data_IF_830335071666
#
_entry.id   IF_830335071666
#
_cell.length_a   1.000
_cell.length_b   1.000
_cell.length_c   1.000
_cell.angle_alpha   90.00
_cell.angle_beta   90.00
_cell.angle_gamma   90.00
#
_symmetry.space_group_name_H-M   'P 1'
#
loop_
_entity.id
_entity.type
_entity.pdbx_description
1 polymer ?
#
# COMPACT_ATOMS: atom_id res chain seq x y z
N UNK A 1 -35.02 5.20 24.34
CA UNK A 1 -34.12 4.20 23.07
C UNK A 1 -33.52 5.21 22.33
N UNK A 2 -32.17 6.02 22.09
CA UNK A 2 -32.04 6.59 20.97
C UNK A 2 -30.54 5.97 20.41
N UNK A 3 -30.47 5.63 19.73
CA UNK A 3 -29.02 5.65 18.96
C UNK A 3 -29.66 5.19 17.31
N UNK A 4 -29.61 6.33 16.88
CA UNK A 4 -28.46 6.61 15.20
C UNK A 4 -28.13 7.76 15.08
N UNK A 5 -27.76 8.52 15.82
CA UNK A 5 -27.04 9.79 15.52
C UNK A 5 -25.61 10.07 15.36
N UNK A 6 -25.12 9.51 16.78
CA UNK A 6 -23.62 9.37 16.18
C UNK A 6 -23.03 9.37 14.61
N UNK A 7 -23.43 7.99 14.60
CA UNK A 7 -22.92 7.61 12.69
C UNK A 7 -22.90 8.41 11.57
N UNK A 8 -24.50 9.05 11.55
CA UNK A 8 -24.40 9.85 10.69
C UNK A 8 -23.50 11.41 10.93
N UNK A 9 -23.26 12.04 11.57
CA UNK A 9 -22.49 13.26 12.08
C UNK A 9 -20.89 13.32 11.81
N UNK A 10 -20.74 11.59 11.59
CA UNK A 10 -18.97 11.53 11.29
C UNK A 10 -18.76 11.55 9.72
N UNK A 11 -20.12 11.48 8.76
CA UNK A 11 -19.81 11.06 7.58
C UNK A 11 -19.79 12.02 6.77
N UNK A 12 -20.04 13.29 7.30
CA UNK A 12 -20.27 14.75 6.74
C UNK A 12 -18.77 15.64 6.87
N UNK A 13 -17.86 15.00 7.66
CA UNK A 13 -16.61 15.78 8.22
C UNK A 13 -15.90 16.01 7.20
N UNK A 14 -14.81 17.00 6.79
CA UNK A 14 -13.92 17.16 5.98
C UNK A 14 -12.89 16.15 6.40
N UNK A 15 -11.71 15.67 5.15
CA UNK A 15 -10.38 15.28 5.80
C UNK A 15 -9.68 15.93 6.83
N UNK A 16 -9.22 17.23 6.71
CA UNK A 16 -8.70 18.07 8.15
C UNK A 16 -9.83 18.07 9.13
N UNK A 17 -10.68 18.45 9.23
CA UNK A 17 -11.65 18.32 10.23
C UNK A 17 -11.58 16.82 11.14
N UNK A 18 -11.56 15.78 10.24
CA UNK A 18 -11.29 14.59 10.84
C UNK A 18 -9.56 14.34 11.32
N UNK A 19 -9.37 14.52 10.93
CA UNK A 19 -7.32 14.89 11.07
C UNK A 19 -7.24 15.70 12.45
N UNK A 20 -7.78 16.66 12.18
CA UNK A 20 -7.65 17.34 13.63
C UNK A 20 -8.80 17.44 14.74
N UNK A 21 -9.75 16.39 14.47
CA UNK A 21 -10.52 15.80 15.58
C UNK A 21 -9.68 14.67 16.23
N UNK A 22 -9.27 13.62 15.55
CA UNK A 22 -8.06 12.82 16.14
C UNK A 22 -7.02 13.22 16.29
N UNK A 23 -6.13 14.50 16.23
CA UNK A 23 -4.99 14.84 17.08
C UNK A 23 -5.53 15.73 18.24
N UNK A 24 -6.70 16.01 18.58
CA UNK A 24 -7.37 16.31 19.47
C UNK A 24 -7.61 15.16 20.85
N UNK A 25 -7.79 14.36 20.19
CA UNK A 25 -8.29 13.17 20.92
C UNK A 25 -6.72 12.58 21.14
N UNK A 26 -6.10 12.58 20.85
CA UNK A 26 -4.54 12.19 21.37
C UNK A 26 -4.37 11.09 20.18
N UNK A 27 -4.92 10.28 18.91
CA UNK A 27 -4.78 9.65 18.41
C UNK A 27 -3.39 9.71 17.71
N UNK A 28 -2.89 10.84 17.18
CA UNK A 28 -2.17 11.10 16.66
C UNK A 28 -1.23 12.65 16.58
N UNK A 29 -0.33 12.96 16.27
CA UNK A 29 0.37 14.42 16.55
C UNK A 29 -0.06 14.85 14.97
N UNK A 30 -0.33 16.15 15.74
CA UNK A 30 -0.80 17.16 14.23
C UNK A 30 0.47 17.74 13.11
N UNK A 31 1.11 17.24 12.26
CA UNK A 31 2.18 17.91 11.39
C UNK A 31 1.85 18.79 10.27
N UNK A 32 2.07 20.06 10.64
CA UNK A 32 2.09 20.71 9.81
C UNK A 32 2.81 20.46 8.05
N UNK A 33 3.09 19.60 7.83
CA UNK A 33 3.61 19.25 6.91
C UNK A 33 2.28 18.52 6.35
N UNK A 34 1.88 17.95 6.68
CA UNK A 34 0.45 17.05 6.09
C UNK A 34 -0.77 18.28 5.66
N UNK A 35 -0.65 19.51 6.37
CA UNK A 35 -1.82 20.56 6.45
C UNK A 35 -2.57 21.07 4.66
N UNK A 36 -1.28 20.80 3.67
CA UNK A 36 -1.43 21.22 2.54
C UNK A 36 -2.32 20.48 1.58
N UNK A 37 -1.58 19.20 1.93
CA UNK A 37 -2.31 17.86 1.37
C UNK A 37 -3.74 17.55 2.05
N UNK A 38 -4.28 17.42 3.62
CA UNK A 38 -5.22 17.85 3.77
C UNK A 38 -6.67 18.81 2.88
N UNK A 39 -6.41 20.55 2.66
CA UNK A 39 -6.58 21.22 2.15
C UNK A 39 -7.03 21.02 0.75
N UNK A 40 -5.85 19.96 0.11
CA UNK A 40 -5.93 19.49 -1.15
C UNK A 40 -6.90 18.34 -1.58
N UNK A 41 -7.42 17.48 -0.28
CA UNK A 41 -8.06 16.51 0.04
C UNK A 41 -9.44 17.30 0.20
N UNK A 42 -9.63 18.20 0.91
CA UNK A 42 -11.04 19.08 1.71
C UNK A 42 -12.06 19.65 0.18
N UNK A 43 -10.91 19.93 -1.02
CA UNK A 43 -11.30 20.67 -2.06
C UNK A 43 -11.74 19.56 -3.21
N UNK A 44 -11.38 19.11 -2.84
CA UNK A 44 -11.47 17.31 -4.18
C UNK A 44 -12.60 16.81 -2.99
N UNK A 45 -13.23 16.77 -1.65
CA UNK A 45 -14.25 15.97 -1.20
C UNK A 45 -15.47 17.17 -1.31
N UNK A 46 -15.32 18.60 -1.51
CA UNK A 46 -16.22 19.75 -1.74
C UNK A 46 -16.69 18.97 -2.76
N UNK A 47 -15.84 19.49 -3.82
CA UNK A 47 -15.96 19.20 -5.53
C UNK A 47 -17.12 17.99 -5.69
N UNK A 48 -16.56 16.95 -5.35
CA UNK A 48 -17.29 15.98 -5.49
C UNK A 48 -18.86 15.72 -4.89
N UNK A 49 -18.52 16.01 -3.74
CA UNK A 49 -20.11 16.28 -2.80
C UNK A 49 -21.17 16.85 -3.88
N UNK A 50 -20.63 18.67 -4.16
CA UNK A 50 -21.39 19.79 -5.08
C UNK A 50 -22.02 19.21 -6.03
N UNK A 51 -21.27 18.06 -6.88
CA UNK A 51 -21.97 17.33 -8.14
C UNK A 51 -22.86 16.57 -7.97
N UNK A 52 -23.00 16.06 -6.57
CA UNK A 52 -24.27 15.46 -6.36
C UNK A 52 -25.58 16.43 -6.30
N UNK A 53 -25.64 17.61 -6.25
CA UNK A 53 -26.34 18.00 -5.22
C UNK A 53 -27.42 18.94 -6.88
N UNK A 54 -26.86 18.66 -7.66
CA UNK A 54 -27.74 19.54 -9.17
C UNK A 54 -28.98 18.73 -9.35
N UNK A 55 -29.81 19.26 -8.82
CA UNK A 55 -31.17 18.52 -8.89
C UNK A 55 -31.94 18.24 -10.27
N UNK A 56 -33.26 18.43 -10.15
CA UNK A 56 -34.29 17.70 -11.65
C UNK A 56 -34.00 18.62 -12.84
N UNK A 57 -34.21 19.70 -12.31
CA UNK A 57 -33.69 20.75 -13.74
C UNK A 57 -32.78 20.99 -14.08
N UNK A 58 -31.14 20.89 -13.94
CA UNK A 58 -30.09 20.90 -14.69
C UNK A 58 -29.89 19.42 -15.49
N UNK A 59 -30.54 18.24 -14.88
CA UNK A 59 -30.73 17.27 -16.19
C UNK A 59 -30.94 17.70 -17.19
N UNK A 60 -31.60 18.76 -17.54
CA UNK A 60 -31.75 19.14 -18.70
C UNK A 60 -30.48 20.21 -19.84
N UNK A 61 -29.72 20.84 -19.18
CA UNK A 61 -28.65 21.12 -19.34
C UNK A 61 -27.22 19.95 -19.34
N UNK A 62 -27.37 18.94 -18.61
CA UNK A 62 -26.32 18.52 -18.46
C UNK A 62 -25.84 17.47 -20.04
N UNK A 63 -27.48 17.80 -20.46
CA UNK A 63 -27.18 17.10 -21.49
C UNK A 63 -26.10 17.52 -22.68
N UNK A 64 -25.59 18.71 -23.00
CA UNK A 64 -24.55 19.32 -23.72
C UNK A 64 -23.46 20.07 -22.89
N UNK A 65 -22.81 19.42 -21.58
CA UNK A 65 -21.95 19.52 -20.56
C UNK A 65 -20.89 18.74 -20.97
N UNK A 66 -19.57 18.83 -21.07
CA UNK A 66 -18.75 17.09 -21.00
C UNK A 66 -18.70 17.28 -19.35
N UNK A 67 -18.80 15.93 -18.91
CA UNK A 67 -18.06 15.95 -17.50
C UNK A 67 -16.78 15.82 -17.06
N UNK A 68 -16.31 17.37 -16.91
CA UNK A 68 -15.30 17.88 -16.48
C UNK A 68 -14.85 17.19 -15.13
N UNK A 69 -13.80 15.98 -14.86
CA UNK A 69 -13.19 15.73 -14.15
C UNK A 69 -12.69 17.13 -12.77
N UNK A 70 -13.06 16.48 -11.58
CA UNK A 70 -12.64 17.44 -10.58
C UNK A 70 -11.16 17.24 -10.51
N UNK A 71 -10.24 17.79 -10.60
CA UNK A 71 -9.05 18.26 -10.37
C UNK A 71 -8.57 17.23 -9.23
N UNK A 72 -7.36 15.85 -9.61
CA UNK A 72 -7.07 14.76 -8.48
C UNK A 72 -6.26 15.24 -7.61
N UNK A 73 -5.39 14.41 -7.04
CA UNK A 73 -4.18 14.80 -6.29
C UNK A 73 -2.90 13.54 -6.31
N UNK A 74 -1.98 13.79 -6.73
CA UNK A 74 -1.15 13.12 -6.97
C UNK A 74 -0.17 13.28 -5.55
N UNK A 75 -0.20 12.79 -4.68
CA UNK A 75 0.95 12.73 -3.18
C UNK A 75 2.18 12.17 -3.50
N UNK A 76 3.15 12.66 -3.80
CA UNK A 76 4.37 11.64 -3.43
C UNK A 76 5.26 12.56 -1.98
N UNK A 77 5.90 11.45 -1.74
CA UNK A 77 7.19 11.68 -1.01
C UNK A 77 8.16 10.43 -0.28
N UNK A 78 8.77 10.30 0.66
CA UNK A 78 9.29 9.08 1.10
C UNK A 78 8.38 8.11 1.96
N UNK A 79 8.80 7.06 2.33
CA UNK A 79 7.83 6.18 3.27
C UNK A 79 7.53 6.63 4.51
N UNK A 80 6.58 6.30 4.93
CA UNK A 80 6.41 7.04 6.53
C UNK A 80 6.02 8.73 6.71
N UNK A 81 5.10 9.04 5.58
CA UNK A 81 4.81 10.42 5.45
C UNK A 81 3.69 10.58 5.99
N UNK A 82 3.04 9.93 6.10
CA UNK A 82 1.76 10.00 6.30
C UNK A 82 0.88 9.70 5.12
N UNK A 83 1.05 9.85 3.85
CA UNK A 83 0.33 9.91 2.75
C UNK A 83 -0.75 9.17 2.85
N UNK A 84 -0.81 7.61 3.21
CA UNK A 84 -1.58 6.89 3.34
C UNK A 84 -2.70 7.18 3.72
N UNK A 85 -2.17 7.96 4.95
CA UNK A 85 -3.51 7.95 6.33
C UNK A 85 -4.20 8.88 5.90
N UNK A 86 -3.45 10.41 5.30
CA UNK A 86 -3.62 11.26 4.76
C UNK A 86 -5.39 11.12 3.82
N UNK A 87 -5.33 10.04 2.76
CA UNK A 87 -6.09 9.08 1.41
C UNK A 87 -6.69 8.44 2.67
N UNK A 88 -6.99 7.77 3.70
CA UNK A 88 -7.32 6.67 4.15
C UNK A 88 -8.78 7.79 4.66
N UNK A 89 -8.41 9.24 5.56
CA UNK A 89 -9.13 9.89 6.13
C UNK A 89 -10.08 10.94 4.78
N UNK A 90 -9.36 10.87 3.50
CA UNK A 90 -10.40 11.34 2.64
C UNK A 90 -11.24 9.83 1.94
N UNK A 91 -10.88 8.75 2.01
CA UNK A 91 -11.73 7.68 0.97
C UNK A 91 -12.75 7.44 1.90
N UNK A 92 -12.26 6.82 3.32
CA UNK A 92 -13.60 6.33 4.26
C UNK A 92 -14.74 7.72 4.77
N UNK A 93 -13.95 8.90 4.78
CA UNK A 93 -14.99 10.11 4.76
C UNK A 93 -16.01 10.49 3.75
N UNK A 94 -15.45 10.08 2.38
CA UNK A 94 -16.12 10.97 1.44
C UNK A 94 -17.39 10.37 0.76
N UNK A 95 -18.79 10.75 0.78
CA UNK A 95 -19.78 10.29 0.84
C UNK A 95 -20.50 9.84 -0.64
N UNK A 96 -19.49 9.89 -1.36
CA UNK A 96 -19.59 9.35 -2.72
C UNK A 96 -19.62 7.60 -2.93
N UNK A 97 -20.41 7.18 -3.16
CA UNK A 97 -21.07 5.59 -3.81
C UNK A 97 -19.66 4.89 -4.62
N UNK A 98 -19.82 5.94 -5.90
CA UNK A 98 -18.78 5.50 -6.70
C UNK A 98 -17.52 5.26 -6.82
N UNK A 99 -17.16 4.86 -5.35
CA UNK A 99 -15.61 4.82 -5.39
C UNK A 99 -15.00 4.09 -5.06
N UNK A 100 -13.53 3.97 -5.79
CA UNK A 100 -12.70 2.67 -5.62
C UNK A 100 -11.64 3.00 -4.91
N UNK A 101 -11.05 2.26 -4.21
CA UNK A 101 -9.55 1.94 -3.93
C UNK A 101 -9.08 0.45 -4.18
N UNK A 102 -7.68 0.61 -4.52
CA UNK A 102 -6.73 -0.14 -4.64
C UNK A 102 -5.04 -0.17 -4.97
N UNK A 103 -4.51 -1.08 -4.69
CA UNK A 103 -3.06 -1.01 -5.29
C UNK A 103 -2.65 -0.82 -6.79
N UNK A 104 -2.12 0.02 -6.95
CA UNK A 104 -1.26 0.19 -8.57
C UNK A 104 -1.35 -1.14 -8.86
N UNK A 105 -0.19 -2.08 -8.99
CA UNK A 105 -0.08 -3.21 -9.59
C UNK A 105 -1.14 -4.07 -9.59
N UNK A 106 -2.13 -3.78 -8.46
CA UNK A 106 -3.61 -4.74 -8.30
C UNK A 106 -4.11 -4.28 -9.32
N UNK A 107 -4.51 -3.08 -9.61
CA UNK A 107 -5.24 -2.57 -10.34
C UNK A 107 -4.57 -2.43 -11.74
N UNK A 108 -3.64 -2.73 -12.35
CA UNK A 108 -2.65 -2.87 -13.67
C UNK A 108 -2.87 -4.40 -13.97
N UNK A 109 -3.17 -4.99 -12.77
CA UNK A 109 -3.01 -7.13 -13.21
C UNK A 109 -4.95 -6.60 -13.33
N UNK A 110 -5.52 -6.30 -13.22
CA UNK A 110 -6.81 -6.45 -13.44
C UNK A 110 -7.29 -5.34 -15.01
N UNK A 111 -6.31 -4.70 -15.14
CA UNK A 111 -6.75 -3.70 -16.64
C UNK A 111 -6.16 -5.23 -17.30
N UNK A 112 -5.30 -5.81 -17.50
CA UNK A 112 -4.54 -6.92 -18.36
C UNK A 112 -5.23 -8.13 -18.46
N UNK A 113 -5.84 -8.25 -16.92
CA UNK A 113 -7.10 -9.50 -17.33
C UNK A 113 -8.37 -8.93 -18.59
N UNK A 114 -8.65 -7.74 -17.86
CA UNK A 114 -9.81 -7.49 -18.91
C UNK A 114 -9.39 -7.31 -20.00
N UNK A 115 -8.25 -6.63 -20.55
CA UNK A 115 -7.77 -6.69 -21.80
C UNK A 115 -7.80 -8.23 -23.04
N UNK A 116 -6.86 -9.01 -22.01
CA UNK A 116 -7.46 -10.30 -22.41
C UNK A 116 -8.65 -11.16 -22.74
N UNK A 117 -9.96 -10.53 -22.00
CA UNK A 117 -10.94 -10.74 -22.23
C UNK A 117 -11.44 -10.25 -22.99
N UNK A 118 -11.13 -9.43 -23.41
CA UNK A 118 -11.58 -8.56 -25.01
C UNK A 118 -10.57 -8.52 -25.99
N UNK A 119 -9.68 -9.63 -26.20
CA UNK A 119 -9.02 -9.53 -26.94
C UNK A 119 -9.24 -9.72 -28.76
N UNK A 120 -9.29 -9.17 -29.60
CA UNK A 120 -9.25 -8.78 -30.86
C UNK A 120 -10.39 -7.74 -31.25
N UNK A 121 -10.73 -6.92 -30.17
CA UNK A 121 -11.74 -5.52 -30.21
C UNK A 121 -10.79 -4.65 -30.49
N UNK A 122 -11.21 -3.95 -31.62
CA UNK A 122 -10.25 -2.49 -32.12
C UNK A 122 -10.33 -1.94 -30.95
N UNK A 123 -10.65 -1.02 -29.94
CA UNK A 123 -10.39 -0.52 -28.59
C UNK A 123 -10.87 -0.73 -27.57
N UNK A 124 -9.65 -2.61 -27.28
CA UNK A 124 -10.22 -2.78 -25.68
C UNK A 124 -10.15 -1.75 -24.27
N UNK A 125 -9.78 -1.07 -24.69
CA UNK A 125 -9.64 0.72 -23.64
C UNK A 125 -10.67 1.05 -23.50
N UNK A 126 -10.87 1.77 -24.37
CA UNK A 126 -12.77 2.32 -24.39
C UNK A 126 -13.49 1.64 -23.60
N UNK A 127 -13.52 0.17 -24.55
CA UNK A 127 -14.69 -0.72 -23.47
C UNK A 127 -14.31 -0.51 -21.96
N UNK A 128 -13.55 -0.92 -21.16
CA UNK A 128 -13.11 -0.85 -19.87
C UNK A 128 -13.24 0.58 -19.70
N UNK A 129 -13.25 1.39 -19.98
CA UNK A 129 -13.65 2.70 -19.71
C UNK A 129 -15.23 3.08 -19.27
N UNK A 130 -15.33 2.41 -20.35
CA UNK A 130 -17.10 2.73 -20.64
C UNK A 130 -17.77 2.23 -19.33
N UNK A 131 -17.09 0.94 -19.28
CA UNK A 131 -17.56 0.00 -17.83
C UNK A 131 -17.76 0.67 -16.39
N UNK A 132 -16.56 1.73 -16.60
CA UNK A 132 -16.53 2.61 -15.43
C UNK A 132 -17.23 3.95 -15.74
N UNK A 133 -17.65 4.37 -16.32
CA UNK A 133 -18.58 5.66 -16.57
C UNK A 133 -19.83 5.38 -15.57
N UNK A 134 -20.77 4.74 -15.29
CA UNK A 134 -21.58 4.33 -14.25
C UNK A 134 -21.20 4.19 -12.95
N UNK A 135 -20.12 3.75 -12.99
CA UNK A 135 -19.55 2.86 -11.53
C UNK A 135 -18.62 3.41 -10.59
N UNK A 136 -17.99 4.41 -11.32
CA UNK A 136 -16.62 4.82 -10.57
C UNK A 136 -16.32 5.98 -11.08
N UNK A 137 -17.04 7.40 -10.56
CA UNK A 137 -16.35 8.61 -10.20
C UNK A 137 -15.04 9.04 -9.78
N UNK A 138 -14.26 8.15 -8.64
CA UNK A 138 -13.01 8.56 -7.90
C UNK A 138 -12.33 7.31 -7.68
N UNK A 139 -11.23 6.86 -8.49
CA UNK A 139 -10.15 6.03 -8.23
C UNK A 139 -9.16 6.47 -7.32
N UNK A 140 -9.14 5.87 -5.98
CA UNK A 140 -7.62 5.84 -5.09
C UNK A 140 -7.15 5.11 -5.53
N UNK A 141 -5.51 5.45 -5.91
CA UNK A 141 -4.39 4.38 -6.25
C UNK A 141 -3.55 4.91 -5.43
N UNK A 142 -3.46 3.46 -4.54
CA UNK A 142 -2.24 3.65 -3.41
C UNK A 142 -0.93 3.02 -4.07
N UNK A 143 0.54 2.95 -3.51
CA UNK A 143 1.39 3.00 -4.44
C UNK A 143 1.64 2.86 -5.39
N UNK A 144 1.17 4.33 -6.25
CA UNK A 144 1.64 4.38 -7.98
C UNK A 144 3.23 4.02 -8.15
N UNK A 145 3.66 2.92 -8.50
CA UNK A 145 5.26 2.87 -9.23
C UNK A 145 5.02 2.28 -9.93
N UNK A 146 5.65 2.39 -11.01
CA UNK A 146 5.84 1.74 -12.73
C UNK A 146 7.38 1.10 -12.93
N UNK A 147 7.45 -0.15 -12.92
CA UNK A 147 8.54 -0.81 -13.41
C UNK A 147 8.52 -1.66 -14.18
N UNK A 148 7.01 -2.36 -14.69
CA UNK A 148 6.95 -3.01 -16.11
C UNK A 148 6.79 -2.12 -17.15
N UNK A 149 7.40 -2.49 -18.57
CA UNK A 149 7.36 -1.63 -19.98
C UNK A 149 5.51 -2.38 -19.97
N UNK A 150 4.84 -3.27 -20.19
CA UNK A 150 3.48 -3.49 -19.98
C UNK A 150 3.01 -2.34 -19.58
N UNK A 151 3.13 -2.37 -18.32
CA UNK A 151 1.87 -1.46 -17.95
C UNK A 151 2.13 0.14 -18.18
N UNK A 152 3.46 0.30 -18.32
CA UNK A 152 3.86 1.83 -18.98
C UNK A 152 3.50 1.97 -20.85
N UNK A 153 3.66 1.17 -21.29
CA UNK A 153 2.93 1.13 -22.50
C UNK A 153 1.02 1.76 -22.83
N UNK A 154 0.84 1.22 -21.36
CA UNK A 154 -0.68 1.02 -21.17
C UNK A 154 -1.47 2.35 -20.57
N UNK A 155 -0.27 2.49 -19.67
CA UNK A 155 -1.36 3.84 -18.18
C UNK A 155 -1.19 4.88 -19.42
N UNK A 156 -1.05 6.10 -20.21
CA UNK A 156 -1.26 6.86 -20.72
C UNK A 156 -2.47 7.02 -21.57
N UNK A 157 -2.38 6.08 -22.29
CA UNK A 157 -3.88 5.86 -22.47
C UNK A 157 -4.73 5.50 -21.67
N UNK A 158 -4.68 4.95 -20.84
CA UNK A 158 -5.47 4.41 -19.66
C UNK A 158 -6.30 5.77 -18.86
N UNK A 159 -4.97 6.49 -18.40
CA UNK A 159 -5.09 7.53 -17.74
C UNK A 159 -6.21 8.73 -18.16
N UNK A 160 -5.88 8.78 -19.72
CA UNK A 160 -6.42 9.75 -20.23
C UNK A 160 -8.21 9.75 -20.43
N UNK A 161 -7.93 7.91 -21.04
CA UNK A 161 -9.94 7.78 -20.87
C UNK A 161 -10.28 7.88 -19.78
N UNK A 162 -9.64 7.43 -18.48
CA UNK A 162 -10.29 7.53 -17.25
C UNK A 162 -10.46 9.33 -16.86
N UNK A 163 -10.09 10.36 -17.23
CA UNK A 163 -10.49 11.18 -16.87
C UNK A 163 -10.94 11.91 -18.04
N UNK A 164 -11.39 11.72 -19.38
CA UNK A 164 -12.20 11.63 -20.34
C UNK A 164 -13.67 11.53 -19.90
N UNK A 165 -13.67 10.49 -19.23
CA UNK A 165 -15.14 10.01 -18.34
C UNK A 165 -15.11 10.88 -17.30
N UNK A 166 -14.91 11.58 -16.49
CA UNK A 166 -14.77 12.44 -15.58
C UNK A 166 -14.80 11.79 -14.20
N UNK A 167 -13.47 10.93 -14.52
CA UNK A 167 -13.48 9.61 -12.95
C UNK A 167 -11.76 10.85 -12.35
N UNK A 168 -11.90 11.49 -11.41
CA UNK A 168 -11.22 11.90 -10.15
C UNK A 168 -10.11 10.96 -9.42
N UNK A 169 -9.02 11.04 -9.86
CA UNK A 169 -7.89 10.33 -9.50
C UNK A 169 -7.59 11.23 -7.71
N UNK A 170 -7.08 9.94 -7.29
CA UNK A 170 -6.38 10.30 -5.85
C UNK A 170 -5.15 9.04 -5.88
N UNK A 171 -3.99 9.62 -5.87
CA UNK A 171 -2.63 8.50 -5.83
C UNK A 171 -1.56 8.89 -4.88
N UNK A 172 -1.11 8.36 -4.27
CA UNK A 172 0.00 8.16 -3.41
C UNK A 172 1.34 7.42 -4.20
N UNK A 173 2.88 7.94 -4.26
CA UNK A 173 3.83 7.91 -4.47
C UNK A 173 4.99 7.49 -4.09
N UNK A 174 5.84 7.56 -3.84
CA UNK A 174 7.72 7.08 -3.27
C UNK A 174 8.26 7.95 -4.46
N UNK A 175 7.65 8.66 -5.77
CA UNK A 175 8.56 8.88 -6.63
C UNK A 175 7.50 10.36 -7.00
N UNK A 176 8.44 10.92 -7.52
CA UNK A 176 7.47 12.21 -7.95
C UNK A 176 7.50 11.56 -9.37
N UNK A 177 6.19 12.92 -9.82
CA UNK A 177 5.41 12.38 -11.38
C UNK A 177 6.99 11.88 -12.56
N UNK A 178 7.56 13.12 -12.71
CA UNK A 178 8.85 13.28 -13.72
C UNK A 178 9.94 12.03 -13.60
N UNK A 179 9.60 11.71 -12.16
CA UNK A 179 10.81 10.45 -12.21
C UNK A 179 10.52 9.20 -12.25
N UNK A 180 8.86 8.71 -12.38
CA UNK A 180 8.13 7.42 -12.63
C UNK A 180 8.86 7.19 -13.79
N UNK A 181 9.15 5.81 -14.07
CA UNK A 181 9.84 5.31 -14.70
C UNK A 181 11.14 5.86 -15.41
N UNK A 182 12.01 6.34 -15.15
CA UNK A 182 13.19 7.12 -15.02
C UNK A 182 14.06 6.31 -16.01
N UNK A 183 14.19 5.46 -15.98
CA UNK A 183 15.54 4.52 -16.50
C UNK A 183 14.29 3.18 -17.36
N UNK A 184 12.99 3.57 -17.55
CA UNK A 184 12.82 2.41 -18.17
C UNK A 184 12.63 2.39 -19.42
N UNK A 185 12.63 1.28 -20.44
CA UNK A 185 13.11 0.55 -21.36
C UNK A 185 11.48 1.72 -22.37
N UNK A 186 12.20 2.12 -23.72
CA UNK A 186 10.76 3.07 -24.26
C UNK A 186 10.25 4.40 -23.42
N UNK A 187 11.12 5.07 -22.54
CA UNK A 187 10.71 5.81 -21.82
C UNK A 187 9.79 7.21 -22.51
N UNK A 188 9.72 7.06 -23.86
CA UNK A 188 9.40 8.76 -24.10
C UNK A 188 8.08 8.45 -24.60
N UNK A 189 7.52 6.96 -25.07
CA UNK A 189 6.23 6.28 -24.59
C UNK A 189 5.21 6.59 -23.54
N UNK A 190 6.25 6.64 -22.08
CA UNK A 190 5.52 6.92 -21.04
C UNK A 190 5.35 8.39 -21.18
N UNK A 191 6.00 9.39 -21.78
CA UNK A 191 5.81 10.54 -21.01
C UNK A 191 4.49 11.10 -21.15
N UNK A 192 3.47 10.76 -21.89
CA UNK A 192 2.30 11.01 -22.13
C UNK A 192 1.43 10.63 -20.70
N UNK A 193 2.27 9.94 -19.74
CA UNK A 193 1.28 9.26 -18.72
C UNK A 193 1.46 9.96 -17.75
N UNK A 194 2.84 10.63 -17.67
CA UNK A 194 3.58 11.90 -16.88
C UNK A 194 2.40 13.31 -17.20
N UNK A 195 2.37 13.10 -18.46
CA UNK A 195 1.95 14.45 -18.83
C UNK A 195 0.12 14.79 -18.50
N UNK A 196 -0.19 13.44 -18.45
CA UNK A 196 -1.87 13.07 -17.90
C UNK A 196 -2.46 13.30 -16.48
N UNK A 197 -1.20 12.65 -15.60
CA UNK A 197 -0.84 13.46 -14.36
C UNK A 197 -0.78 14.61 -14.11
N UNK A 198 0.48 15.11 -14.62
CA UNK A 198 0.48 16.54 -13.95
C UNK A 198 -0.46 17.55 -14.43
N UNK A 199 -1.06 17.09 -15.93
CA UNK A 199 -2.68 17.94 -16.33
C UNK A 199 -3.99 17.74 -15.23
N UNK A 200 -4.11 16.69 -14.90
CA UNK A 200 -5.49 16.43 -14.08
C UNK A 200 -5.23 16.17 -12.75
N UNK A 201 -3.83 16.16 -11.71
CA UNK A 201 -3.78 16.11 -10.82
C UNK A 201 -3.14 17.46 -10.16
N UNK A 202 -2.93 17.67 -9.13
CA UNK A 202 -2.56 18.47 -8.02
C UNK A 202 -1.33 17.86 -7.78
N UNK A 203 0.00 18.51 -8.21
CA UNK A 203 0.73 16.94 -7.40
C UNK A 203 1.55 18.30 -6.28
N UNK A 204 1.60 17.02 -4.82
CA UNK A 204 2.03 17.84 -3.59
C UNK A 204 3.28 16.76 -2.99
N UNK A 205 4.28 17.78 -3.15
CA UNK A 205 5.35 16.64 -2.08
C UNK A 205 4.91 16.76 -0.72
N UNK A 206 4.87 15.58 0.15
CA UNK A 206 5.00 15.22 1.37
C UNK A 206 5.85 15.58 2.63
N UNK A 207 6.07 16.02 2.60
CA UNK A 207 7.50 17.06 3.20
C UNK A 207 7.62 16.19 5.09
N UNK A 208 7.18 15.06 5.39
CA UNK A 208 7.33 14.99 6.53
C UNK A 208 8.62 14.66 7.39
N UNK A 209 8.85 15.84 7.84
CA UNK A 209 10.25 15.84 8.88
C UNK A 209 10.78 14.38 9.64
N UNK A 210 9.64 13.51 10.00
CA UNK A 210 10.05 12.32 10.38
C UNK A 210 9.23 11.12 9.90
N UNK A 211 9.75 10.22 9.18
CA UNK A 211 9.21 8.99 9.21
C UNK A 211 9.08 8.24 10.38
N UNK A 212 7.73 8.63 10.93
CA UNK A 212 7.19 7.87 12.23
C UNK A 212 7.84 6.42 12.39
N UNK A 213 7.52 5.90 11.57
CA UNK A 213 7.30 4.01 11.43
C UNK A 213 9.05 3.60 11.66
N UNK A 214 10.32 4.42 10.96
CA UNK A 214 11.51 4.51 10.81
C UNK A 214 11.96 4.89 12.49
N UNK A 215 11.28 5.90 12.73
CA UNK A 215 11.61 6.29 14.70
C UNK A 215 11.09 5.23 15.48
N UNK A 216 10.08 4.31 15.43
CA UNK A 216 9.49 3.07 16.63
C UNK A 216 10.42 1.99 15.56
N UNK A 217 10.91 1.76 14.78
CA UNK A 217 11.71 1.20 14.27
C UNK A 217 13.35 0.99 14.55
N UNK A 218 13.86 1.95 15.02
CA UNK A 218 15.20 2.36 15.17
C UNK A 218 15.44 2.48 17.14
N UNK A 219 14.24 2.99 17.49
CA UNK A 219 14.00 2.62 19.30
C UNK A 219 14.27 1.71 19.91
N UNK A 220 13.70 0.24 18.92
CA UNK A 220 13.10 -0.43 19.47
C UNK A 220 13.45 -1.61 18.48
N UNK A 221 13.72 -2.86 19.37
CA UNK A 221 14.61 -3.71 18.76
C UNK A 221 13.56 -4.69 17.49
N UNK A 222 14.37 -5.35 16.80
CA UNK A 222 13.00 -5.72 15.83
C UNK A 222 13.51 -7.22 15.71
N UNK A 223 14.40 -8.21 16.15
CA UNK A 223 14.97 -9.28 16.14
C UNK A 223 14.66 -9.76 17.98
N UNK A 224 13.39 -10.06 18.61
CA UNK A 224 13.66 -11.11 19.67
C UNK A 224 13.70 -12.45 19.93
N UNK A 225 14.72 -12.75 20.63
CA UNK A 225 15.28 -14.62 20.85
C UNK A 225 15.27 -14.43 22.58
N UNK A 226 15.37 -15.40 22.93
CA UNK A 226 14.84 -16.67 22.47
C UNK A 226 13.37 -16.34 22.37
N UNK A 227 12.40 -17.43 22.15
CA UNK A 227 10.85 -17.49 22.25
C UNK A 227 10.76 -18.12 23.77
N UNK A 228 9.20 -17.36 24.29
CA UNK A 228 9.22 -17.25 25.52
C UNK A 228 7.94 -17.23 25.77
N UNK A 229 7.02 -17.28 26.96
CA UNK A 229 5.93 -16.90 26.75
C UNK A 229 4.89 -15.34 26.14
N UNK A 230 6.07 -14.36 26.52
CA UNK A 230 6.21 -12.94 26.39
C UNK A 230 6.72 -12.31 24.88
N UNK A 231 6.91 -13.41 24.10
CA UNK A 231 7.18 -13.44 22.51
C UNK A 231 5.79 -12.51 21.81
N UNK A 232 4.34 -13.20 21.75
CA UNK A 232 3.36 -13.29 21.12
C UNK A 232 2.94 -11.73 21.75
N UNK A 233 3.14 -11.37 22.39
CA UNK A 233 2.63 -10.25 23.70
C UNK A 233 3.57 -9.06 23.07
N UNK A 234 4.72 -9.69 22.65
CA UNK A 234 5.63 -8.70 22.52
C UNK A 234 5.56 -8.45 21.02
N UNK A 235 5.63 -9.03 20.13
CA UNK A 235 5.13 -9.04 18.94
C UNK A 235 3.41 -8.32 18.62
N UNK A 236 2.60 -8.46 19.55
CA UNK A 236 1.20 -7.78 19.62
C UNK A 236 1.94 -6.31 19.98
N UNK A 237 2.35 -5.69 20.62
CA UNK A 237 3.03 -4.39 21.06
C UNK A 237 3.61 -4.07 20.16
N UNK A 238 4.63 -4.15 18.97
CA UNK A 238 4.90 -4.05 17.86
C UNK A 238 4.08 -3.85 17.23
N UNK A 239 2.91 -4.76 16.86
CA UNK A 239 2.24 -4.22 15.57
C UNK A 239 1.60 -3.20 16.19
N UNK A 240 0.90 -2.88 17.42
CA UNK A 240 0.03 -1.49 17.90
C UNK A 240 1.32 -0.67 17.25
N UNK A 241 2.58 -0.37 18.10
CA UNK A 241 2.92 0.94 17.88
C UNK A 241 3.26 1.11 16.17
N UNK A 242 3.68 0.34 15.26
CA UNK A 242 3.88 0.46 13.82
C UNK A 242 2.15 0.67 13.41
N UNK A 243 1.52 -0.37 13.33
CA UNK A 243 -0.03 0.58 12.76
C UNK A 243 -1.15 1.31 13.20
N UNK A 244 -0.82 1.71 14.63
CA UNK A 244 -1.84 2.23 15.21
C UNK A 244 -3.15 1.40 15.70
N UNK A 245 -3.24 0.39 15.05
CA UNK A 245 -4.79 -0.39 15.25
C UNK A 245 -4.66 -1.65 15.38
N UNK A 246 -5.85 -2.06 16.49
CA UNK A 246 -5.19 -3.61 16.43
C UNK A 246 -5.46 -3.98 15.94
N UNK A 247 -4.28 -5.53 15.82
CA UNK A 247 -4.34 -6.53 14.51
C UNK A 247 -5.91 -7.17 14.50
N UNK A 248 -5.89 -7.32 13.21
CA UNK A 248 -7.50 -8.15 12.80
C UNK A 248 -6.73 -9.18 12.11
N UNK A 249 -7.61 -10.64 12.27
CA UNK A 249 -7.18 -11.78 11.89
C UNK A 249 -7.61 -11.59 10.51
N UNK A 250 -7.36 -12.48 9.44
CA UNK A 250 -8.13 -12.16 8.13
C UNK A 250 -7.02 -13.27 7.15
N UNK A 251 -6.80 -13.39 5.77
CA UNK A 251 -6.38 -13.90 5.06
C UNK A 251 -5.72 -12.88 3.68
N UNK A 252 -4.67 -13.25 3.17
CA UNK A 252 -4.43 -13.05 1.71
C UNK A 252 -4.20 -13.52 1.09
N UNK A 253 -4.59 -13.68 -0.54
CA UNK A 253 -4.69 -14.31 -1.29
C UNK A 253 -3.54 -14.02 -2.50
N UNK A 254 -2.34 -14.97 -2.97
CA UNK A 254 -1.29 -14.76 -3.41
C UNK A 254 -1.39 -16.09 -4.69
N UNK A 255 -1.16 -15.88 -5.49
CA UNK A 255 -1.18 -16.53 -6.50
C UNK A 255 -2.54 -17.51 -6.36
N UNK A 256 -3.46 -17.02 -6.41
CA UNK A 256 -4.98 -18.39 -5.63
C UNK A 256 -4.46 -19.25 -4.43
N UNK A 257 -3.42 -18.88 -3.47
CA UNK A 257 -3.40 -19.52 -2.70
C UNK A 257 -4.00 -18.37 -1.33
N UNK A 258 -4.52 -19.12 -0.08
CA UNK A 258 -4.89 -18.14 1.01
C UNK A 258 -3.92 -18.25 1.93
N UNK A 259 -3.15 -17.64 2.56
CA UNK A 259 -2.42 -17.21 3.56
C UNK A 259 -3.17 -16.75 4.68
N UNK A 260 -2.70 -17.24 6.12
CA UNK A 260 -3.38 -16.87 6.80
C UNK A 260 -2.35 -15.60 7.61
N UNK A 261 -3.14 -14.84 8.09
CA UNK A 261 -2.24 -13.58 8.70
C UNK A 261 -2.85 -13.27 10.09
N UNK A 262 -1.83 -12.59 11.25
CA UNK A 262 -3.17 -12.17 12.12
C UNK A 262 -3.32 -10.71 12.33
N UNK A 263 -2.64 -9.89 11.45
CA UNK A 263 -3.10 -8.31 11.37
C UNK A 263 -2.48 -8.04 9.87
N UNK A 264 -3.25 -7.24 8.91
CA UNK A 264 -3.02 -6.60 7.99
C UNK A 264 -3.44 -5.16 8.28
N UNK A 265 -2.44 -4.17 7.36
CA UNK A 265 -2.40 -2.64 7.57
C UNK A 265 -1.64 -2.79 6.40
N UNK A 266 -1.90 -0.69 5.92
CA UNK A 266 -1.57 -0.59 4.53
C UNK A 266 0.31 -0.34 4.74
N UNK A 267 0.88 -1.47 3.31
CA UNK A 267 2.42 -2.01 4.01
C UNK A 267 3.12 -2.73 5.22
N UNK A 268 2.10 -3.19 5.89
CA UNK A 268 2.48 -3.53 7.19
C UNK A 268 1.74 -5.06 7.20
N UNK A 269 2.00 -6.34 7.44
CA UNK A 269 1.65 -7.81 7.63
C UNK A 269 2.09 -8.43 9.04
N UNK A 270 1.42 -8.93 9.79
CA UNK A 270 2.04 -9.95 10.37
C UNK A 270 1.27 -11.35 10.04
N UNK A 271 2.15 -12.44 10.24
CA UNK A 271 1.90 -13.88 9.91
C UNK A 271 2.69 -14.36 11.15
N UNK A 272 2.22 -15.99 11.42
CA UNK A 272 3.05 -16.61 12.02
C UNK A 272 3.29 -17.33 11.28
N UNK A 273 5.38 -18.34 11.23
CA UNK A 273 5.85 -18.77 10.62
C UNK A 273 5.43 -19.79 10.24
N UNK A 274 4.14 -20.88 10.66
CA UNK A 274 4.23 -21.48 9.95
C UNK A 274 3.20 -21.19 8.77
N UNK A 275 2.40 -19.77 8.87
CA UNK A 275 1.74 -20.04 7.33
C UNK A 275 2.72 -19.57 6.72
N UNK A 276 3.40 -19.38 6.36
CA UNK A 276 4.38 -18.74 5.59
C UNK A 276 5.73 -19.92 4.77
N UNK A 277 5.87 -20.65 6.13
CA UNK A 277 7.08 -21.53 5.60
C UNK A 277 6.82 -23.25 5.95
N UNK A 278 5.44 -23.23 6.82
CA UNK A 278 5.35 -24.90 6.85
C UNK A 278 4.49 -25.52 5.63
N UNK A 279 3.87 -24.54 5.20
CA UNK A 279 2.69 -24.92 3.69
C UNK A 279 3.70 -25.23 2.37
N UNK A 280 2.56 -24.88 1.31
CA UNK A 280 2.83 -25.03 0.03
C UNK A 280 3.44 -23.72 -0.53
N UNK A 281 4.49 -22.97 -0.17
CA UNK A 281 4.66 -21.51 -0.53
C UNK A 281 5.66 -22.00 -1.41
N UNK A 282 6.19 -20.90 -2.75
CA UNK A 282 7.29 -20.95 -3.48
C UNK A 282 7.61 -19.55 -3.01
N UNK A 283 8.93 -19.10 -3.77
CA UNK A 283 9.48 -18.08 -3.83
C UNK A 283 8.76 -16.95 -4.67
N UNK A 284 7.69 -17.16 -5.54
CA UNK A 284 6.37 -16.11 -6.22
C UNK A 284 5.94 -15.95 -5.21
N UNK A 285 5.77 -16.43 -4.28
CA UNK A 285 4.70 -16.05 -2.89
C UNK A 285 5.33 -14.85 -1.85
N UNK A 286 6.49 -14.95 -1.42
CA UNK A 286 7.86 -14.03 -0.98
C UNK A 286 7.99 -13.00 -2.22
N UNK A 287 8.06 -12.88 -3.29
CA UNK A 287 8.21 -12.03 -4.14
C UNK A 287 7.02 -10.68 -4.40
N UNK A 288 5.42 -11.56 -4.17
CA UNK A 288 4.58 -10.85 -3.70
C UNK A 288 4.58 -10.40 -2.38
N UNK A 289 4.46 -10.95 -1.87
CA UNK A 289 4.74 -10.18 0.16
C UNK A 289 5.47 -9.23 0.28
N UNK A 290 6.85 -9.42 -0.80
CA UNK A 290 7.59 -8.48 -0.37
C UNK A 290 7.20 -7.26 -1.57
N UNK A 291 6.95 -7.50 -2.46
CA UNK A 291 6.14 -5.79 -3.24
C UNK A 291 4.80 -5.45 -2.26
N UNK A 292 4.35 -6.11 -1.90
CA UNK A 292 2.78 -5.76 -1.09
C UNK A 292 3.33 -4.98 0.47
N UNK A 293 4.33 -5.48 1.03
CA UNK A 293 4.33 -4.99 2.23
C UNK A 293 5.59 -4.51 2.21
N UNK A 294 6.34 -3.39 2.91
CA UNK A 294 7.23 -2.43 3.33
C UNK A 294 7.67 -2.92 4.36
N UNK A 295 6.82 -3.67 5.12
CA UNK A 295 7.27 -4.18 6.46
C UNK A 295 6.63 -5.51 6.90
N UNK A 296 7.28 -6.79 7.78
CA UNK A 296 6.75 -7.98 8.15
C UNK A 296 7.32 -7.93 9.78
N UNK A 297 6.09 -8.81 9.85
CA UNK A 297 6.22 -8.96 11.39
C UNK A 297 5.40 -10.58 11.26
N UNK A 298 6.88 -11.46 11.80
CA UNK A 298 6.60 -13.16 11.45
C UNK A 298 6.82 -13.29 12.77
N UNK A 299 6.40 -14.04 13.59
CA UNK A 299 5.87 -14.51 14.93
C UNK A 299 6.34 -16.08 15.00
N UNK A 300 6.98 -16.54 16.17
CA UNK A 300 7.61 -17.90 15.89
C UNK A 300 8.52 -18.68 15.55
N UNK A 301 9.66 -18.08 15.06
CA UNK A 301 10.42 -18.73 13.84
C UNK A 301 11.22 -19.71 14.54
N UNK A 302 11.36 -21.26 14.31
CA UNK A 302 11.97 -22.53 15.32
C UNK A 302 13.32 -21.91 15.00
N UNK A 303 13.97 -22.91 15.67
CA UNK A 303 15.30 -23.21 15.26
C UNK A 303 15.10 -24.55 13.97
N UNK A 304 15.98 -24.27 13.12
CA UNK A 304 16.01 -24.67 12.24
C UNK A 304 17.48 -26.59 12.22
N UNK A 305 16.42 -27.50 12.02
CA UNK A 305 17.78 -28.66 11.90
C UNK A 305 17.07 -29.87 10.85
N UNK A 306 17.58 -31.26 10.93
CA UNK A 306 17.40 -32.13 9.54
C UNK A 306 16.23 -32.26 9.75
N UNK A 307 14.78 -32.22 10.57
CA UNK A 307 13.82 -32.70 10.80
C UNK A 307 12.79 -31.57 9.83
N UNK A 308 12.80 -30.38 9.78
CA UNK A 308 12.54 -29.20 9.24
C UNK A 308 13.62 -28.35 7.82
N UNK A 309 14.27 -29.25 7.28
CA UNK A 309 14.66 -28.41 6.18
C UNK A 309 13.73 -28.03 4.96
N UNK A 310 12.53 -28.39 4.82
CA UNK A 310 12.13 -27.64 3.73
C UNK A 310 11.21 -26.92 4.20
N UNK A 311 11.13 -26.39 5.54
CA UNK A 311 11.00 -24.95 6.31
C UNK A 311 12.18 -24.09 6.30
N UNK A 312 12.85 -24.62 6.53
CA UNK A 312 13.91 -23.96 7.03
C UNK A 312 14.58 -23.49 5.48
N UNK A 313 14.45 -23.97 4.60
CA UNK A 313 14.39 -23.48 2.74
C UNK A 313 13.91 -22.67 2.33
N UNK A 314 11.91 -22.72 2.96
CA UNK A 314 11.23 -21.65 2.73
C UNK A 314 11.83 -20.61 3.21
N UNK A 315 12.37 -20.49 4.49
CA UNK A 315 13.07 -19.56 5.14
C UNK A 315 13.83 -18.71 4.80
N UNK A 316 14.81 -19.30 4.03
CA UNK A 316 15.80 -18.48 3.55
C UNK A 316 15.39 -17.82 2.16
N UNK A 317 14.50 -18.36 1.87
CA UNK A 317 13.88 -17.61 0.35
C UNK A 317 13.14 -16.44 0.68
N UNK A 318 12.42 -16.37 2.09
CA UNK A 318 11.67 -15.65 2.52
C UNK A 318 12.55 -14.40 2.45
N UNK A 319 13.67 -14.74 3.63
CA UNK A 319 14.45 -13.69 3.87
C UNK A 319 15.47 -13.25 3.03
N UNK A 320 15.38 -13.99 1.97
CA UNK A 320 16.46 -13.59 0.23
C UNK A 320 15.32 -12.23 -0.24
N UNK A 321 14.08 -12.44 -0.68
CA UNK A 321 13.21 -11.50 -1.49
C UNK A 321 13.13 -10.74 -0.01
N UNK A 322 12.54 -10.69 1.18
CA UNK A 322 12.42 -9.71 2.06
C UNK A 322 13.78 -8.99 1.84
N UNK A 323 14.76 -9.12 1.85
CA UNK A 323 15.90 -8.47 2.24
C UNK A 323 16.29 -7.80 0.88
N UNK A 324 16.15 -8.12 -0.65
CA UNK A 324 16.43 -7.68 -1.59
C UNK A 324 15.99 -6.75 -1.81
N UNK A 325 14.45 -6.17 -1.46
CA UNK A 325 13.56 -5.55 -1.78
C UNK A 325 13.11 -4.39 -0.41
N UNK A 326 14.84 -4.37 0.45
CA UNK A 326 14.67 -3.54 1.91
C UNK A 326 13.46 -3.15 2.91
N UNK A 327 12.72 -4.69 2.65
CA UNK A 327 11.10 -5.14 3.38
C UNK A 327 12.18 -4.80 5.02
N UNK A 328 11.45 -4.33 5.85
CA UNK A 328 11.78 -4.84 7.59
C UNK A 328 11.02 -5.63 7.96
N UNK A 329 11.84 -6.30 8.55
CA UNK A 329 11.64 -7.71 9.43
C UNK A 329 11.50 -7.10 10.49
N UNK A 330 10.25 -7.42 11.64
CA UNK A 330 10.22 -7.54 12.86
C UNK A 330 9.94 -9.08 13.10
N UNK A 331 10.33 -9.86 14.05
CA UNK A 331 9.97 -11.29 14.51
C UNK A 331 10.82 -11.37 16.18
N UNK A 332 9.97 -12.60 15.96
CA UNK A 332 10.51 -13.32 17.03
C UNK A 332 10.85 -14.70 16.71
N UNK A 333 11.53 -15.57 17.54
CA UNK A 333 12.53 -16.49 16.81
C UNK A 333 13.21 -17.24 18.07
N UNK A 334 13.24 -18.59 18.34
CA UNK A 334 13.91 -19.70 18.86
C UNK A 334 15.49 -19.20 19.44
N UNK A 335 16.22 -19.01 18.49
CA UNK A 335 17.63 -18.50 18.82
C UNK A 335 17.69 -17.14 17.96
N UNK A 336 19.11 -16.43 18.21
CA UNK A 336 19.75 -15.89 17.75
C UNK A 336 20.28 -16.15 16.13
N UNK A 337 20.64 -15.05 14.65
CA UNK A 337 20.40 -15.54 13.69
C UNK A 337 21.25 -16.64 13.65
N UNK A 338 22.90 -16.77 14.10
CA UNK A 338 23.82 -17.54 13.55
C UNK A 338 23.69 -18.90 14.82
N UNK A 339 22.62 -18.80 15.46
CA UNK A 339 22.36 -20.11 15.78
C UNK A 339 20.66 -20.73 15.44
N UNK A 340 19.82 -19.93 14.55
CA UNK A 340 18.94 -20.72 14.16
C UNK A 340 18.77 -22.22 13.02
N UNK A 341 20.20 -22.16 12.91
CA UNK A 341 20.38 -23.68 12.12
C UNK A 341 20.94 -24.40 12.51
N UNK A 342 21.07 -26.02 12.81
CA UNK A 342 21.91 -26.68 13.02
C UNK A 342 22.16 -28.12 12.41
N UNK A 343 21.52 -28.17 11.06
CA UNK A 343 21.92 -29.03 10.27
C UNK A 343 22.87 -28.78 9.06
N UNK A 344 23.14 -29.45 8.28
CA UNK A 344 24.36 -29.40 7.34
C UNK A 344 24.14 -29.27 6.34
N UNK A 345 22.67 -29.16 5.71
CA UNK A 345 22.69 -29.63 4.10
C UNK A 345 22.24 -27.96 3.73
N UNK A 346 22.06 -27.16 4.08
CA UNK A 346 21.57 -25.64 4.51
C UNK A 346 22.62 -24.64 4.98
N UNK A 347 23.67 -25.30 5.17
CA UNK A 347 24.66 -24.69 6.56
C UNK A 347 25.32 -23.24 5.58
N UNK A 348 25.84 -22.92 4.45
CA UNK A 348 26.15 -22.19 3.91
C UNK A 348 25.21 -21.11 3.13
N UNK A 349 23.80 -21.38 3.23
CA UNK A 349 22.83 -20.85 2.91
C UNK A 349 22.31 -19.96 4.57
N UNK A 350 22.27 -20.91 5.50
CA UNK A 350 22.30 -19.87 6.92
C UNK A 350 22.95 -19.43 6.97
N UNK A 351 24.56 -19.27 6.97
CA UNK A 351 24.92 -18.34 6.95
C UNK A 351 25.10 -16.59 6.33
N UNK A 352 24.62 -16.97 4.91
CA UNK A 352 24.19 -15.88 4.44
C UNK A 352 22.62 -15.30 5.06
N UNK A 353 21.62 -16.26 5.40
CA UNK A 353 20.81 -15.88 6.28
C UNK A 353 21.14 -14.72 7.08
N UNK A 354 22.07 -15.37 7.98
CA UNK A 354 22.06 -15.00 9.60
C UNK A 354 22.87 -13.45 9.11
N UNK A 355 23.72 -13.34 8.76
CA UNK A 355 24.37 -12.25 8.05
C UNK A 355 23.22 -11.27 7.70
N UNK A 356 22.09 -11.37 7.03
CA UNK A 356 20.80 -10.69 6.53
C UNK A 356 20.06 -10.07 7.44
N UNK A 357 19.87 -11.32 8.54
CA UNK A 357 19.25 -11.03 9.73
C UNK A 357 20.10 -10.31 10.58
N UNK A 358 20.85 -10.13 10.68
CA UNK A 358 21.98 -9.13 11.29
C UNK A 358 21.75 -8.03 10.82
N UNK A 359 22.05 -7.67 9.53
CA UNK A 359 22.29 -6.25 8.82
C UNK A 359 20.38 -5.44 9.06
N UNK A 360 20.10 -6.53 8.93
CA UNK A 360 18.26 -6.09 8.95
C UNK A 360 18.08 -5.49 10.64
N UNK A 361 18.43 -5.64 11.41
CA UNK A 361 18.78 -4.87 12.57
C UNK A 361 19.08 -3.79 12.81
N UNK A 362 20.10 -3.92 11.63
CA UNK A 362 20.72 -2.08 11.92
C UNK A 362 19.85 -0.55 11.70
N UNK A 363 20.42 0.28 11.96
CA UNK A 363 19.81 1.51 11.91
C UNK A 363 20.35 1.88 10.43
N UNK A 364 21.11 1.73 9.73
CA UNK A 364 21.88 1.73 8.36
C UNK A 364 20.66 0.76 7.54
N UNK A 365 20.18 -0.51 7.66
CA UNK A 365 19.25 -0.98 6.76
C UNK A 365 18.26 -0.37 7.49
N UNK A 366 17.51 -0.11 8.43
CA UNK A 366 16.00 0.42 8.54
C UNK A 366 15.59 1.61 8.21
N UNK A 367 16.79 2.46 7.84
CA UNK A 367 16.86 3.79 7.10
C UNK A 367 16.50 3.54 5.70
N UNK A 368 16.53 2.57 5.23
CA UNK A 368 16.57 2.13 3.44
C UNK A 368 15.18 2.27 3.23
N UNK A 369 14.69 2.77 1.83
CA UNK A 369 13.85 2.83 1.46
C UNK A 369 13.04 1.63 0.93
N UNK A 370 11.92 1.38 1.03
CA UNK A 370 11.45 -0.23 0.00
C UNK A 370 11.65 -0.01 -1.38
N UNK A 371 11.93 -1.02 -2.30
CA UNK A 371 12.73 -1.46 -3.50
C UNK A 371 11.04 -1.51 -4.78
N UNK A 372 10.18 -1.98 -3.85
CA UNK A 372 8.80 -2.18 -5.09
C UNK A 372 9.17 -3.82 -5.54
#
# INVERSE_FOLDING_TARGET
MNAPQAGRAQADLLPSQRYAQGAREGKWSDDRAQHAALAELDRIHIELCEGEQDGFLDRLSAFWKKPQAVPGLYLWGGVGRGKTFLVDLFYDGLPVRQKRRTHFHRFMRQIHDRLRAHAGQSDPLARIAQDWKDSLRVLVLDEFFVTDIGDAMLLGRLLERLFAQGVTLVTTSNTAPENLYKDGLQRERFLPAIAALQKYCVVLHAEGQQDYRLRTLTRSPVYRAPLDGEADAWLGQRWLELAGVPAQAGQIEIDGRRIALRGRCRGLAWFDFSALCEGPRSTTDYIELAREFDTLLVGAIPTFDRHNEDAARRFVNLIDEVYDRQVKLVCTAAAAPTALYSGSRLAGAFERTASRLIEMQSAQYLGTPHLG
#
